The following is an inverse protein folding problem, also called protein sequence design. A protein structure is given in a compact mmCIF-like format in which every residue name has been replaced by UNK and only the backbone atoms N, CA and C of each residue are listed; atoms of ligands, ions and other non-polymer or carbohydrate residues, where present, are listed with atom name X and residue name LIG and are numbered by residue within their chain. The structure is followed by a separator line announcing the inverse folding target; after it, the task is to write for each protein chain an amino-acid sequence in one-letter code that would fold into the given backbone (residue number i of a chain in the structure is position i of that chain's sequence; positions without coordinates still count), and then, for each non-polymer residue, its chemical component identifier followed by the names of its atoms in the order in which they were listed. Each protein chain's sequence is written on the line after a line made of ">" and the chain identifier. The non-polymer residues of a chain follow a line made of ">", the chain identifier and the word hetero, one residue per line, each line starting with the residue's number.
data_IF_665119977400
#
_entry.id   IF_665119977400
#
_cell.length_a   1.000
_cell.length_b   1.000
_cell.length_c   1.000
_cell.angle_alpha   90.00
_cell.angle_beta   90.00
_cell.angle_gamma   90.00
#
_symmetry.space_group_name_H-M   'P 1'
#
loop_
_entity.id
_entity.type
_entity.pdbx_description
1 polymer ?
#
# COMPACT_ATOMS: atom_id res chain seq x y z
N UNK A 1 12.23 5.14 -4.76
CA UNK A 1 10.82 6.40 -4.35
C UNK A 1 10.70 6.98 -2.96
N UNK A 2 10.71 8.07 -3.29
CA UNK A 2 10.48 9.16 -1.74
C UNK A 2 9.22 9.45 -1.88
N UNK A 3 8.48 8.57 -0.22
CA UNK A 3 7.19 8.62 0.12
C UNK A 3 6.93 10.48 0.62
N UNK A 4 5.71 10.48 0.03
CA UNK A 4 5.01 12.03 0.13
C UNK A 4 5.21 12.32 1.77
N UNK A 5 4.49 13.49 2.28
CA UNK A 5 4.37 13.31 3.62
C UNK A 5 2.82 12.67 4.21
N UNK A 6 2.22 13.06 3.23
CA UNK A 6 0.96 12.56 3.31
C UNK A 6 0.33 11.02 2.79
N UNK A 7 1.31 10.59 2.41
CA UNK A 7 1.65 9.01 2.30
C UNK A 7 2.19 8.02 3.35
N UNK A 8 3.28 8.85 3.97
CA UNK A 8 3.49 8.33 5.45
C UNK A 8 3.01 8.52 6.38
N UNK A 9 1.91 9.32 6.96
CA UNK A 9 0.97 9.77 7.46
C UNK A 9 0.05 8.43 7.14
N UNK A 10 -0.50 8.27 5.71
CA UNK A 10 -1.76 7.04 6.00
C UNK A 10 -1.00 6.06 6.04
N UNK A 11 0.43 5.48 6.08
CA UNK A 11 1.04 4.01 5.90
C UNK A 11 1.34 3.64 8.03
N UNK A 12 1.72 5.03 8.21
CA UNK A 12 1.55 5.13 10.16
C UNK A 12 0.03 4.68 10.76
N UNK A 13 -0.95 5.14 9.63
CA UNK A 13 -2.52 4.92 10.07
C UNK A 13 -2.48 3.49 9.97
N UNK A 14 -2.63 3.09 8.95
CA UNK A 14 -2.61 1.90 8.52
C UNK A 14 -1.70 0.82 9.64
N UNK A 15 -0.38 1.07 9.68
CA UNK A 15 -0.17 0.50 10.83
C UNK A 15 -0.50 0.50 12.23
N UNK A 16 -1.17 1.39 12.75
CA UNK A 16 -1.55 1.54 14.11
C UNK A 16 -2.97 0.63 13.97
N UNK A 17 -3.63 0.95 12.66
CA UNK A 17 -5.07 -0.12 12.99
C UNK A 17 -4.67 -1.07 12.90
N UNK A 18 -3.53 -2.01 12.32
CA UNK A 18 -2.90 -3.64 12.54
C UNK A 18 -2.60 -3.62 13.46
N UNK A 19 -1.74 -2.69 14.43
CA UNK A 19 -1.42 -3.04 15.76
C UNK A 19 -2.85 -3.35 16.76
N UNK A 20 -3.70 -1.91 16.89
CA UNK A 20 -4.75 -2.05 17.25
C UNK A 20 -5.69 -3.51 17.66
N UNK A 21 -6.19 -4.21 16.22
CA UNK A 21 -6.47 -5.55 15.81
C UNK A 21 -5.54 -6.58 15.95
N UNK A 22 -4.16 -6.67 16.35
CA UNK A 22 -3.20 -7.56 16.53
C UNK A 22 -3.97 -7.51 18.44
N UNK A 23 -3.88 -6.50 19.20
CA UNK A 23 -4.16 -6.02 20.57
C UNK A 23 -5.36 -6.41 21.40
N UNK A 24 -6.16 -6.43 19.83
CA UNK A 24 -7.76 -7.29 20.42
C UNK A 24 -7.17 -8.91 20.11
N UNK A 25 -6.52 -9.42 19.95
CA UNK A 25 -6.73 -11.04 19.80
C UNK A 25 -6.63 -11.60 21.07
N UNK A 26 -6.95 -12.85 21.45
CA UNK A 26 -7.19 -13.64 22.66
C UNK A 26 -5.54 -14.03 22.82
N UNK A 27 -5.23 -14.29 24.38
CA UNK A 27 -3.88 -14.58 24.55
C UNK A 27 -3.59 -15.20 23.95
N UNK A 28 -4.09 -16.34 23.90
CA UNK A 28 -3.96 -17.59 23.27
C UNK A 28 -3.40 -17.60 21.19
N UNK A 29 -3.69 -16.32 20.74
CA UNK A 29 -3.49 -16.33 19.51
C UNK A 29 -2.34 -15.06 19.72
N UNK A 30 -2.33 -14.41 20.56
CA UNK A 30 -0.98 -13.15 20.99
C UNK A 30 0.17 -13.71 21.26
N UNK A 31 0.49 -15.38 21.88
CA UNK A 31 1.26 -15.79 22.11
C UNK A 31 2.35 -16.82 20.51
N UNK A 32 0.98 -16.55 19.89
CA UNK A 32 1.75 -17.12 18.47
C UNK A 32 1.56 -16.17 17.21
N UNK A 33 2.13 -14.70 18.10
CA UNK A 33 2.39 -13.83 17.24
C UNK A 33 4.21 -13.65 16.48
N UNK A 34 4.07 -13.79 15.12
CA UNK A 34 5.23 -13.71 13.96
C UNK A 34 6.10 -12.12 14.30
N UNK A 35 6.65 -12.12 16.00
CA UNK A 35 7.38 -11.05 16.21
C UNK A 35 8.38 -11.53 17.25
N UNK A 36 9.43 -10.97 18.10
CA UNK A 36 10.54 -10.93 18.47
C UNK A 36 9.36 -11.45 20.23
N UNK A 37 10.39 -11.83 21.05
CA UNK A 37 9.44 -11.86 22.40
C UNK A 37 9.29 -10.92 23.45
N UNK A 38 9.59 -10.14 22.84
CA UNK A 38 9.83 -8.49 23.68
C UNK A 38 8.58 -8.11 23.38
N UNK A 39 8.69 -7.59 21.70
CA UNK A 39 7.05 -6.83 21.08
C UNK A 39 6.10 -7.94 21.53
N UNK A 40 6.22 -9.71 21.56
CA UNK A 40 4.71 -9.88 21.86
C UNK A 40 4.66 -10.26 23.46
N UNK A 41 5.46 -9.72 24.59
CA UNK A 41 5.00 -9.55 25.59
C UNK A 41 4.62 -8.22 26.00
N UNK A 42 4.76 -7.02 24.70
CA UNK A 42 4.16 -5.58 25.03
C UNK A 42 2.81 -6.23 24.33
N UNK A 43 2.38 -6.82 23.74
CA UNK A 43 0.95 -7.25 23.20
C UNK A 43 -0.21 -7.80 24.29
N UNK A 44 0.90 -8.63 25.00
CA UNK A 44 0.23 -9.20 25.93
C UNK A 44 -0.29 -7.98 27.49
N UNK A 45 0.79 -7.23 27.63
CA UNK A 45 0.97 -6.51 28.82
C UNK A 45 -0.74 -5.32 28.05
N UNK A 46 -0.90 -5.05 27.06
CA UNK A 46 -1.97 -4.20 26.28
C UNK A 46 -3.08 -4.66 26.70
N UNK A 47 -3.38 -6.07 26.67
CA UNK A 47 -4.74 -6.84 27.23
C UNK A 47 -4.77 -6.56 28.01
N UNK A 48 -4.38 -6.15 29.15
CA UNK A 48 -4.69 -5.47 30.72
C UNK A 48 -4.78 -4.54 31.00
N UNK A 49 -4.47 -3.63 29.89
CA UNK A 49 -4.77 -2.10 30.20
C UNK A 49 -5.94 -1.45 29.54
N UNK A 50 -6.42 -0.67 29.86
CA UNK A 50 -7.41 0.41 29.92
C UNK A 50 -7.27 1.99 30.11
N UNK A 51 -8.40 2.48 28.59
CA UNK A 51 -8.29 3.98 28.72
C UNK A 51 -7.09 4.32 27.98
N UNK A 52 -6.67 5.46 28.64
CA UNK A 52 -5.33 6.60 28.03
C UNK A 52 -4.00 5.69 28.55
N UNK A 53 -3.67 4.63 29.47
CA UNK A 53 -2.60 3.54 29.35
C UNK A 53 -2.69 2.74 28.06
N UNK A 54 -3.80 2.03 27.45
CA UNK A 54 -3.78 0.95 26.72
C UNK A 54 -3.47 2.05 25.35
N UNK A 55 -4.15 2.96 24.77
CA UNK A 55 -3.89 3.77 23.94
C UNK A 55 -2.37 4.82 23.76
N UNK A 56 -1.45 4.80 24.62
CA UNK A 56 -0.18 5.21 24.69
C UNK A 56 0.98 3.88 25.08
N UNK A 57 0.58 3.03 25.34
CA UNK A 57 1.24 1.36 25.24
C UNK A 57 1.30 1.28 23.58
N UNK A 58 -0.39 1.06 23.10
CA UNK A 58 -0.74 0.78 21.86
C UNK A 58 0.27 1.88 20.63
N UNK A 59 0.22 3.21 20.41
CA UNK A 59 0.99 4.02 19.67
C UNK A 59 2.90 3.95 20.21
N UNK A 60 3.66 3.32 21.36
CA UNK A 60 4.79 3.05 21.70
C UNK A 60 4.92 1.58 20.61
N UNK A 61 4.00 0.74 20.56
CA UNK A 61 3.83 -1.06 19.77
C UNK A 61 4.19 -0.55 18.36
N UNK A 62 3.78 0.48 18.04
CA UNK A 62 3.31 1.13 16.04
C UNK A 62 4.68 1.85 15.66
N UNK A 63 5.42 2.53 16.84
CA UNK A 63 6.83 2.49 16.54
C UNK A 63 7.90 1.61 16.20
N UNK A 64 7.83 0.29 16.28
CA UNK A 64 8.66 -0.80 15.94
C UNK A 64 7.91 -1.01 14.62
N UNK A 65 6.96 -0.77 14.38
CA UNK A 65 6.41 -1.33 12.81
C UNK A 65 6.27 -0.23 11.90
N UNK A 66 6.53 0.88 12.22
CA UNK A 66 6.12 2.14 11.50
C UNK A 66 7.37 1.93 9.96
N UNK A 67 8.54 0.93 10.24
CA UNK A 67 9.86 0.77 9.51
C UNK A 67 10.17 -1.02 8.91
N UNK A 68 9.39 -1.29 10.13
CA UNK A 68 9.76 -2.57 9.90
C UNK A 68 8.69 -3.54 8.64
N UNK A 69 8.92 -4.41 8.13
CA UNK A 69 8.20 -5.36 7.26
C UNK A 69 6.30 -5.46 8.33
N UNK A 70 5.41 -5.84 7.53
CA UNK A 70 4.20 -5.83 8.48
C UNK A 70 3.48 -6.76 7.58
N UNK A 71 3.74 -7.58 6.80
CA UNK A 71 3.10 -8.43 5.95
C UNK A 71 3.02 -9.76 6.37
N UNK A 72 3.42 -10.41 7.23
CA UNK A 72 3.53 -11.46 7.99
C UNK A 72 2.52 -11.06 8.99
N UNK A 73 2.17 -9.92 9.94
CA UNK A 73 1.42 -9.73 10.51
C UNK A 73 -0.26 -9.25 10.17
N UNK A 74 -0.35 -9.08 8.63
CA UNK A 74 -1.02 -9.09 7.88
C UNK A 74 -1.77 -10.64 7.56
N UNK A 75 -0.78 -11.47 7.04
CA UNK A 75 -1.49 -13.05 6.91
C UNK A 75 -1.80 -13.24 8.20
N UNK A 76 -0.95 -13.31 9.07
CA UNK A 76 -1.61 -14.04 10.34
C UNK A 76 -2.70 -13.22 11.22
N UNK A 77 -3.19 -12.41 10.72
CA UNK A 77 -4.74 -11.45 11.08
C UNK A 77 -5.85 -12.09 10.85
N UNK A 78 -5.06 -12.19 9.03
CA UNK A 78 -6.12 -12.82 7.81
C UNK A 78 -6.78 -13.89 8.59
N UNK A 79 -6.01 -14.45 8.64
CA UNK A 79 -6.04 -16.22 8.71
C UNK A 79 -7.41 -16.01 9.89
N UNK A 80 -7.44 -15.80 10.56
CA UNK A 80 -7.87 -15.32 12.28
C UNK A 80 -9.54 -14.42 11.98
N UNK A 81 -8.91 -13.26 11.52
CA UNK A 81 -10.65 -12.38 11.49
C UNK A 81 -11.35 -11.95 10.12
N UNK A 82 -10.39 -12.38 9.11
CA UNK A 82 -10.71 -12.36 7.54
C UNK A 82 -9.50 -11.20 7.10
N UNK A 83 -10.03 -11.10 5.66
CA UNK A 83 -8.97 -10.26 4.53
C UNK A 83 -9.51 -8.59 4.84
N UNK A 84 -10.12 -7.94 5.27
CA UNK A 84 -10.64 -6.98 5.64
C UNK A 84 -9.52 -5.72 5.84
N UNK A 85 -8.67 -5.64 6.87
CA UNK A 85 -7.28 -4.88 7.04
C UNK A 85 -6.42 -5.20 6.06
N UNK A 86 -6.32 -5.98 5.33
CA UNK A 86 -5.38 -6.44 4.40
C UNK A 86 -5.83 -6.03 3.02
N UNK A 87 -7.00 -5.64 2.08
CA UNK A 87 -7.62 -5.75 1.27
C UNK A 87 -7.67 -3.90 1.41
N UNK A 88 -7.66 -3.64 2.46
CA UNK A 88 -7.65 -1.88 2.39
C UNK A 88 -6.23 -1.47 2.41
N UNK A 89 -5.08 -2.69 3.08
CA UNK A 89 -3.55 -2.20 3.02
C UNK A 89 -3.50 -1.65 1.32
N UNK A 90 -3.82 -3.20 0.68
CA UNK A 90 -3.44 -3.35 -0.54
C UNK A 90 -4.19 -2.31 -1.69
N UNK A 91 -5.36 -1.79 -1.45
CA UNK A 91 -6.01 -0.82 -2.33
C UNK A 91 -5.51 0.57 -1.83
N UNK A 92 -5.44 0.82 -0.91
CA UNK A 92 -4.17 2.57 -0.64
C UNK A 92 -2.89 2.15 -1.31
N UNK A 93 -2.36 1.36 -1.35
CA UNK A 93 -0.94 1.16 -2.27
C UNK A 93 -0.99 1.29 -3.15
N UNK A 94 -2.35 0.86 -4.23
CA UNK A 94 -2.75 0.71 -5.59
C UNK A 94 -3.13 2.71 -5.95
N UNK A 95 -4.12 2.65 -4.93
CA UNK A 95 -4.38 4.14 -5.18
C UNK A 95 -3.09 5.24 -4.96
N UNK A 96 -1.92 4.94 -4.19
CA UNK A 96 -0.96 5.99 -4.63
C UNK A 96 -0.03 5.83 -5.61
N UNK A 97 -0.12 4.47 -5.78
CA UNK A 97 0.27 4.44 -7.16
C UNK A 97 0.14 4.59 -8.68
N UNK A 98 -1.64 4.62 -8.50
CA UNK A 98 -2.11 5.58 -9.28
C UNK A 98 -1.50 7.11 -9.38
N UNK A 99 -2.19 7.84 -8.13
CA UNK A 99 -2.04 9.28 -7.80
C UNK A 99 -0.68 9.57 -7.92
N UNK A 100 0.42 8.76 -7.92
CA UNK A 100 1.97 9.69 -8.81
C UNK A 100 2.24 9.51 -9.99
N UNK A 101 1.30 8.53 -10.33
CA UNK A 101 1.32 8.52 -11.91
C UNK A 101 0.60 9.58 -12.54
N UNK A 102 -0.75 9.75 -12.06
CA UNK A 102 -1.58 10.86 -12.63
C UNK A 102 -0.83 12.09 -12.33
N UNK A 103 0.38 12.63 -11.20
CA UNK A 103 0.78 13.84 -10.53
C UNK A 103 1.88 13.41 -11.85
N UNK A 104 2.92 12.71 -11.91
CA UNK A 104 3.78 12.86 -12.76
C UNK A 104 2.96 13.16 -14.27
N UNK A 105 2.42 13.17 -14.74
CA UNK A 105 1.84 12.55 -15.94
C UNK A 105 0.86 14.10 -16.12
N UNK A 106 0.45 14.61 -15.04
CA UNK A 106 0.40 16.62 -15.29
C UNK A 106 1.35 16.99 -15.42
N UNK A 107 2.24 16.82 -14.10
CA UNK A 107 3.46 17.63 -14.52
C UNK A 107 4.24 17.39 -15.92
N UNK A 108 4.81 16.64 -16.58
CA UNK A 108 5.17 16.30 -17.76
C UNK A 108 4.40 17.56 -18.80
N UNK A 109 3.04 16.96 -18.76
CA UNK A 109 2.32 17.97 -19.51
C UNK A 109 2.44 19.60 -19.25
N UNK A 110 2.77 19.98 -17.81
CA UNK A 110 2.83 21.48 -17.39
C UNK A 110 4.24 21.95 -18.01
N UNK A 111 5.36 21.31 -18.11
CA UNK A 111 6.69 21.17 -18.65
C UNK A 111 6.46 21.57 -20.03
N UNK A 112 5.85 20.57 -21.16
CA UNK A 112 5.74 20.88 -22.08
C UNK A 112 4.96 21.66 -22.72
N UNK A 113 3.89 22.38 -22.14
CA UNK A 113 3.52 23.61 -22.32
C UNK A 113 4.13 24.90 -22.32
N UNK A 114 5.24 24.90 -21.06
CA UNK A 114 6.18 25.89 -20.69
C UNK A 114 6.89 26.26 -22.16
N UNK A 115 7.45 24.95 -22.35
CA UNK A 115 8.35 24.94 -23.59
C UNK A 115 7.50 25.09 -25.27
N UNK A 116 6.57 25.68 -24.96
CA UNK A 116 5.47 25.63 -26.92
C UNK A 116 5.41 23.82 -27.15
N UNK A 117 5.56 23.02 -26.48
CA UNK A 117 4.91 21.68 -26.92
C UNK A 117 4.09 21.42 -26.14
N UNK A 118 3.39 19.94 -27.06
CA UNK A 118 2.51 19.32 -26.58
C UNK A 118 2.86 18.02 -26.11
N UNK A 119 2.67 17.60 -25.15
CA UNK A 119 2.27 16.02 -24.50
C UNK A 119 2.56 15.39 -25.81
N UNK A 120 3.15 14.07 -25.82
CA UNK A 120 2.57 12.91 -26.78
C UNK A 120 2.79 11.58 -26.09
N UNK A 121 2.20 10.94 -26.43
CA UNK A 121 1.43 9.42 -25.94
C UNK A 121 2.76 8.58 -25.79
N UNK A 122 3.97 8.71 -26.18
CA UNK A 122 5.15 8.05 -25.93
C UNK A 122 5.96 8.70 -24.88
N UNK A 123 5.55 9.43 -24.44
CA UNK A 123 6.20 10.30 -22.98
C UNK A 123 7.46 9.33 -22.01
N UNK A 124 8.17 9.80 -21.48
CA UNK A 124 8.60 9.16 -20.59
C UNK A 124 8.36 9.11 -19.18
N UNK A 125 7.84 8.01 -18.40
CA UNK A 125 7.51 8.23 -17.37
C UNK A 125 8.76 7.12 -16.10
N UNK A 126 9.28 7.81 -15.43
CA UNK A 126 9.99 6.78 -14.18
C UNK A 126 8.70 6.13 -13.27
N UNK A 127 7.77 6.54 -13.18
CA UNK A 127 6.59 6.10 -12.50
C UNK A 127 6.37 4.86 -13.14
N UNK A 128 6.24 4.87 -14.24
CA UNK A 128 5.23 3.42 -14.59
C UNK A 128 6.81 2.41 -14.60
N UNK A 129 8.29 2.84 -14.91
CA UNK A 129 9.44 1.90 -14.43
C UNK A 129 9.30 1.31 -13.23
N UNK A 130 9.01 1.94 -11.95
CA UNK A 130 9.07 1.66 -11.13
C UNK A 130 7.60 0.87 -10.94
N UNK A 131 6.68 1.24 -10.97
CA UNK A 131 5.40 0.53 -11.32
C UNK A 131 5.48 -1.07 -12.08
N UNK A 132 6.34 -1.23 -13.00
CA UNK A 132 6.79 -2.44 -13.52
C UNK A 132 7.82 -3.31 -12.60
N UNK A 133 8.73 -2.80 -12.40
CA UNK A 133 8.94 -3.68 -11.24
C UNK A 133 8.87 -4.54 -9.89
N UNK A 134 8.08 -3.39 -9.54
CA UNK A 134 6.68 -3.85 -8.36
C UNK A 134 6.09 -4.60 -8.93
N UNK A 135 5.57 -4.41 -9.91
CA UNK A 135 3.94 -5.36 -10.65
C UNK A 135 4.80 -5.85 -12.00
N UNK A 136 5.31 -6.79 -12.13
CA UNK A 136 5.65 -7.17 -13.70
C UNK A 136 4.90 -7.34 -14.52
N UNK A 137 3.51 -7.98 -14.38
CA UNK A 137 2.50 -8.11 -14.75
C UNK A 137 1.50 -7.13 -15.77
N UNK A 138 2.00 -5.89 -15.13
CA UNK A 138 1.55 -5.00 -15.68
C UNK A 138 1.31 -4.73 -17.10
N UNK A 139 0.41 -3.85 -18.01
CA UNK A 139 1.03 -3.42 -19.10
C UNK A 139 0.96 -1.87 -19.07
N UNK A 140 2.53 -1.89 -19.27
CA UNK A 140 3.21 -0.27 -19.43
C UNK A 140 2.52 0.55 -20.27
N UNK A 141 2.30 0.11 -21.82
CA UNK A 141 1.68 0.79 -22.82
C UNK A 141 0.42 0.92 -22.31
N UNK A 142 -0.59 0.95 -21.45
CA UNK A 142 -1.81 0.79 -21.32
C UNK A 142 -1.64 2.01 -20.19
N UNK A 143 -0.22 1.74 -18.83
CA UNK A 143 -0.82 3.16 -18.34
C UNK A 143 0.09 4.04 -18.77
N UNK A 144 0.99 4.19 -19.78
CA UNK A 144 1.11 5.29 -20.48
C UNK A 144 0.10 5.91 -21.07
N UNK A 145 -0.52 5.37 -21.98
CA UNK A 145 -1.63 6.22 -22.13
C UNK A 145 -3.21 6.36 -22.01
N UNK A 146 -3.16 5.85 -21.06
CA UNK A 146 -4.14 6.41 -19.40
C UNK A 146 -3.59 7.38 -19.25
N UNK A 147 -2.75 7.51 -18.30
CA UNK A 147 -2.23 8.89 -18.05
C UNK A 147 -1.87 10.08 -19.18
N UNK A 148 -1.77 9.66 -20.17
CA UNK A 148 -1.39 10.81 -21.05
C UNK A 148 -2.96 11.23 -21.28
N UNK A 149 -3.99 10.06 -21.29
CA UNK A 149 -5.48 11.21 -21.54
C UNK A 149 -5.73 11.97 -19.96
N UNK A 150 -5.53 11.01 -19.28
CA UNK A 150 -6.00 11.82 -17.73
C UNK A 150 -5.18 13.18 -17.55
N UNK A 151 -4.13 13.41 -18.00
CA UNK A 151 -3.34 14.55 -17.98
C UNK A 151 -4.08 15.78 -19.16
N UNK A 152 -4.38 15.14 -20.16
CA UNK A 152 -5.01 16.23 -21.35
C UNK A 152 -6.23 16.64 -20.30
N UNK A 153 -7.61 15.47 -20.54
CA UNK A 153 -8.71 15.82 -20.33
C UNK A 153 -9.62 15.95 -18.56
N UNK A 154 -8.57 15.70 -18.02
CA UNK A 154 -8.96 15.38 -16.08
C UNK A 154 -10.11 14.81 -15.95
N UNK A 155 -10.50 13.53 -16.88
CA UNK A 155 -11.49 12.50 -16.87
C UNK A 155 -11.31 11.66 -16.08
N UNK A 156 -11.94 11.47 -14.82
CA UNK A 156 -11.88 10.75 -13.76
C UNK A 156 -11.98 8.89 -14.35
N UNK A 157 -12.48 8.53 -15.43
CA UNK A 157 -12.49 7.57 -16.27
C UNK A 157 -11.07 6.93 -16.24
N UNK A 158 -10.42 7.24 -16.49
CA UNK A 158 -8.60 7.25 -17.29
C UNK A 158 -8.20 7.10 -15.72
N UNK A 159 -8.31 7.68 -14.56
CA UNK A 159 -7.89 7.48 -13.40
C UNK A 159 -8.69 6.18 -12.57
N UNK A 160 -9.92 5.77 -12.79
CA UNK A 160 -10.55 4.42 -12.37
C UNK A 160 -9.94 3.61 -12.80
N UNK A 161 -9.72 3.49 -14.45
CA UNK A 161 -8.78 2.31 -15.47
C UNK A 161 -7.55 1.95 -14.55
N UNK A 162 -6.66 2.82 -14.72
CA UNK A 162 -5.40 2.65 -14.07
C UNK A 162 -5.76 2.19 -13.02
N UNK A 163 -6.32 2.65 -12.22
CA UNK A 163 -6.44 1.34 -10.79
C UNK A 163 -7.13 -0.07 -10.96
N UNK A 164 -8.10 -0.25 -11.84
CA UNK A 164 -8.50 -1.76 -12.02
C UNK A 164 -6.62 -2.54 -12.85
N UNK A 165 -6.40 -2.02 -13.65
CA UNK A 165 -5.33 -2.33 -14.41
C UNK A 165 -4.36 -2.72 -12.76
N UNK A 166 -3.64 -1.62 -11.95
CA UNK A 166 -2.88 -2.18 -11.19
C UNK A 166 -3.76 -2.85 -10.15
N UNK A 167 -4.61 -3.09 -9.73
CA UNK A 167 -5.40 -4.16 -8.80
C UNK A 167 -5.57 -6.02 -9.54
N UNK A 168 -6.13 -5.46 -11.40
CA UNK A 168 -5.16 -6.95 -11.91
C UNK A 168 -3.99 -7.33 -11.87
N UNK A 169 -2.77 -6.31 -12.17
CA UNK A 169 -1.54 -6.87 -11.96
C UNK A 169 -1.32 -7.84 -10.99
N UNK A 170 -1.53 -7.03 -9.39
CA UNK A 170 -1.33 -7.31 -7.71
C UNK A 170 -1.86 -8.55 -7.51
N UNK A 171 -3.39 -8.88 -8.22
CA UNK A 171 -3.85 -10.02 -8.12
C UNK A 171 -3.28 -11.14 -8.65
N UNK A 172 -3.00 -11.13 -10.30
CA UNK A 172 -1.78 -11.89 -10.66
C UNK A 172 -0.61 -12.48 -10.15
N UNK A 173 -0.26 -11.66 -9.66
CA UNK A 173 1.47 -11.56 -8.48
C UNK A 173 0.98 -12.55 -7.17
N UNK A 174 -0.20 -12.37 -6.99
CA UNK A 174 -0.40 -12.97 -5.60
C UNK A 174 -0.62 -14.36 -6.22
N UNK A 175 -1.46 -14.58 -7.02
CA UNK A 175 -1.86 -15.66 -7.38
C UNK A 175 -0.50 -16.61 -8.09
N UNK A 176 0.51 -16.33 -8.57
CA UNK A 176 1.95 -16.94 -9.25
C UNK A 176 2.48 -17.14 -7.99
N UNK A 177 2.50 -16.24 -6.86
CA UNK A 177 3.34 -16.58 -5.77
C UNK A 177 2.51 -17.90 -4.42
N UNK A 178 1.02 -17.57 -4.58
CA UNK A 178 0.85 -18.94 -4.17
C UNK A 178 1.05 -20.29 -4.80
N UNK A 179 1.28 -20.13 -5.81
CA UNK A 179 1.12 -21.29 -7.29
C UNK A 179 2.68 -22.03 -6.61
N UNK A 180 3.55 -20.81 -6.52
CA UNK A 180 5.17 -21.41 -6.12
C UNK A 180 5.19 -21.96 -4.79
N UNK A 181 4.81 -21.41 -3.65
CA UNK A 181 4.49 -21.64 -2.35
C UNK A 181 3.95 -23.19 -2.06
N UNK A 182 3.18 -23.93 -2.77
CA UNK A 182 2.62 -24.90 -2.92
C UNK A 182 3.05 -26.31 -3.87
N UNK A 183 4.55 -26.00 -4.36
CA UNK A 183 5.15 -26.57 -5.18
C UNK A 183 6.64 -27.42 -4.58
#
# INVERSE_FOLDING_TARGET
>A
MKLSRSEQKRRVKQVEKLVVELADLPASQLAKLPVDKDIRLLFQEVANLKGGSKKRQLKYITKFFRDAPTEELYVFLEKRKGTELHKEKQASELEYLRDILLEEAIDARRKAKAEYQDLTEDWSSAVVKDIAEELPTVNQHELHRLSFFFAISRNRQHSREIFRLLQAAQEKELMTKKMQQEV
#
